data_IF_161771771795
#
_entry.id   IF_161771771795
#
_cell.length_a   1.000
_cell.length_b   1.000
_cell.length_c   1.000
_cell.angle_alpha   90.00
_cell.angle_beta   90.00
_cell.angle_gamma   90.00
#
_symmetry.space_group_name_H-M   'P 1'
#
loop_
_entity.id
_entity.type
_entity.pdbx_description
1 polymer ?
#
# COMPACT_ATOMS: atom_id res chain seq x y z
N UNK A 1 28.45 -57.44 5.01
CA UNK A 1 27.95 -55.86 4.34
C UNK A 1 26.76 -55.17 3.80
N UNK A 2 26.19 -56.17 3.21
CA UNK A 2 24.79 -56.02 2.59
C UNK A 2 23.41 -55.34 3.52
N UNK A 3 23.78 -56.19 4.45
CA UNK A 3 23.06 -55.97 5.90
C UNK A 3 22.49 -54.71 6.52
N UNK A 4 24.00 -54.42 6.37
CA UNK A 4 24.08 -52.78 7.04
C UNK A 4 24.01 -51.82 5.92
N UNK A 5 24.25 -52.07 4.85
CA UNK A 5 23.67 -51.23 3.76
C UNK A 5 21.94 -50.83 3.87
N UNK A 6 21.45 -51.56 3.59
CA UNK A 6 19.86 -51.70 3.98
C UNK A 6 19.16 -51.15 5.12
N UNK A 7 19.84 -51.72 6.28
CA UNK A 7 19.53 -50.27 7.70
C UNK A 7 19.70 -49.51 7.50
N UNK A 8 20.98 -48.29 6.92
CA UNK A 8 21.25 -47.51 6.41
C UNK A 8 20.30 -46.70 5.33
N UNK A 9 19.67 -47.67 4.51
CA UNK A 9 19.25 -47.08 3.50
C UNK A 9 17.52 -46.33 4.14
N UNK A 10 17.14 -47.50 5.03
CA UNK A 10 15.83 -47.52 5.96
C UNK A 10 15.64 -46.11 6.68
N UNK A 11 16.97 -46.25 7.88
CA UNK A 11 16.83 -45.13 8.58
C UNK A 11 16.88 -43.90 7.50
N UNK A 12 17.79 -43.68 6.71
CA UNK A 12 17.28 -42.20 5.77
C UNK A 12 16.32 -41.99 5.41
N UNK A 13 15.46 -42.93 5.04
CA UNK A 13 13.82 -42.90 4.34
C UNK A 13 13.33 -42.65 5.26
N UNK A 14 13.14 -42.80 6.37
CA UNK A 14 12.57 -42.55 8.07
C UNK A 14 12.92 -41.43 8.22
N UNK A 15 13.92 -40.87 8.08
CA UNK A 15 14.39 -39.35 8.18
C UNK A 15 13.89 -38.11 6.84
N UNK A 16 13.53 -38.92 6.19
CA UNK A 16 12.71 -37.90 4.74
C UNK A 16 11.26 -37.87 5.16
N UNK A 17 10.55 -38.82 5.82
CA UNK A 17 8.67 -39.22 5.77
C UNK A 17 8.92 -38.39 7.28
N UNK A 18 9.45 -37.35 7.71
CA UNK A 18 9.31 -36.33 8.96
C UNK A 18 9.37 -35.33 8.33
N UNK A 19 8.76 -35.18 6.99
CA UNK A 19 8.25 -33.79 6.73
C UNK A 19 6.94 -33.28 7.78
N UNK A 20 7.73 -32.60 8.73
CA UNK A 20 6.43 -32.24 9.82
C UNK A 20 5.21 -31.15 8.91
N UNK A 21 4.30 -31.77 8.98
CA UNK A 21 3.40 -30.83 8.57
C UNK A 21 3.32 -28.99 9.27
N UNK A 22 4.05 -28.41 9.29
CA UNK A 22 4.25 -27.04 9.78
C UNK A 22 3.24 -26.53 9.40
N UNK A 23 2.16 -26.27 10.35
CA UNK A 23 1.62 -25.26 10.63
C UNK A 23 1.41 -23.98 9.40
N UNK A 24 1.00 -24.32 8.33
CA UNK A 24 1.18 -23.13 7.71
C UNK A 24 0.52 -21.56 7.97
N UNK A 25 0.56 -21.12 8.69
CA UNK A 25 0.34 -19.84 9.33
C UNK A 25 -0.81 -19.46 8.48
N UNK A 26 -1.82 -19.26 8.40
CA UNK A 26 -3.00 -18.39 7.21
C UNK A 26 -3.26 -16.46 7.93
N UNK A 27 -2.81 -16.15 6.65
CA UNK A 27 -2.56 -15.00 6.87
C UNK A 27 -4.09 -15.14 7.05
N UNK A 28 -4.99 -14.47 7.68
CA UNK A 28 -5.97 -13.48 7.76
C UNK A 28 -6.70 -12.23 8.37
N UNK A 29 -5.51 -12.10 9.17
CA UNK A 29 -5.25 -10.31 10.29
C UNK A 29 -4.92 -9.12 8.98
N UNK A 30 -5.71 -8.10 9.35
CA UNK A 30 -4.89 -7.08 8.96
C UNK A 30 -3.29 -6.77 9.13
N UNK A 31 -2.92 -7.08 10.61
CA UNK A 31 -1.95 -6.99 11.04
C UNK A 31 -0.84 -7.70 10.08
N UNK A 32 -1.30 -8.91 9.61
CA UNK A 32 -0.46 -9.72 8.88
C UNK A 32 -0.26 -9.13 7.49
N UNK A 33 -1.35 -9.40 7.04
CA UNK A 33 -1.28 -8.85 5.14
C UNK A 33 -0.33 -7.46 5.60
N UNK A 34 -0.68 -6.64 6.45
CA UNK A 34 0.31 -5.26 6.56
C UNK A 34 1.75 -5.24 6.78
N UNK A 35 2.05 -6.44 7.62
CA UNK A 35 3.63 -7.12 7.40
C UNK A 35 4.22 -8.07 6.38
N UNK A 36 3.57 -7.88 5.15
CA UNK A 36 3.81 -8.50 3.98
C UNK A 36 4.19 -7.29 3.07
N UNK A 37 3.53 -6.35 3.36
CA UNK A 37 3.70 -5.28 2.60
C UNK A 37 5.00 -4.90 3.10
N UNK A 38 5.87 -4.12 1.90
CA UNK A 38 7.41 -3.94 2.08
C UNK A 38 7.74 -3.16 1.20
N UNK A 39 8.88 -2.37 0.94
CA UNK A 39 9.02 -0.89 0.10
C UNK A 39 10.29 -1.74 -0.24
N UNK A 40 10.45 -2.16 -1.58
CA UNK A 40 11.78 -2.51 -2.11
C UNK A 40 12.56 -1.97 -2.35
N UNK A 41 14.11 -2.27 -2.89
CA UNK A 41 15.01 -0.65 -3.06
C UNK A 41 14.94 -0.32 -4.46
N UNK A 42 14.61 -1.40 -5.44
CA UNK A 42 13.98 -0.89 -7.02
C UNK A 42 12.78 -1.04 -6.75
N UNK A 43 11.37 0.17 -7.49
CA UNK A 43 10.44 -0.33 -7.32
C UNK A 43 10.09 -0.16 -8.53
N UNK A 44 9.68 -1.40 -9.14
CA UNK A 44 8.78 -1.41 -10.90
C UNK A 44 7.59 -1.64 -10.17
N UNK A 45 6.63 -1.58 -11.36
CA UNK A 45 5.29 -1.65 -11.69
C UNK A 45 4.78 -3.05 -10.84
N UNK A 46 5.68 -4.22 -11.13
CA UNK A 46 4.68 -5.36 -10.53
C UNK A 46 5.20 -5.31 -8.36
N UNK A 47 6.71 -4.80 -8.44
CA UNK A 47 6.62 -5.03 -6.23
C UNK A 47 5.52 -3.84 -6.00
N UNK A 48 5.01 -2.29 -7.01
CA UNK A 48 3.65 -1.67 -6.81
C UNK A 48 2.47 -2.16 -6.42
N UNK A 49 2.48 -3.06 -7.84
CA UNK A 49 0.69 -3.51 -7.61
C UNK A 49 0.97 -4.93 -6.28
N UNK A 50 2.02 -5.53 -6.29
CA UNK A 50 1.72 -6.64 -5.08
C UNK A 50 1.98 -5.99 -3.81
N UNK A 51 2.08 -4.54 -3.55
CA UNK A 51 2.24 -3.59 -2.52
C UNK A 51 0.52 -3.25 -2.29
N UNK A 52 -0.20 -3.00 -3.42
CA UNK A 52 -1.05 -3.02 -3.84
C UNK A 52 -2.22 -4.38 -3.18
N UNK A 53 -1.61 -5.13 -3.66
CA UNK A 53 -3.24 -6.45 -3.47
C UNK A 53 -2.52 -7.00 -1.89
N UNK A 54 -1.24 -6.60 -1.36
CA UNK A 54 -1.38 -6.75 0.18
C UNK A 54 -1.63 -5.78 1.05
N UNK A 55 -2.19 -4.45 1.34
CA UNK A 55 -2.58 -3.47 1.43
C UNK A 55 -4.33 -3.56 1.33
N UNK A 56 -4.74 -4.09 0.39
CA UNK A 56 -6.43 -4.08 0.18
C UNK A 56 -6.15 -5.32 1.20
N UNK A 57 -5.82 -6.61 0.94
CA UNK A 57 -6.27 -7.68 1.97
C UNK A 57 -6.39 -7.18 3.28
N UNK A 58 -4.89 -6.39 3.68
CA UNK A 58 -5.47 -5.50 4.86
C UNK A 58 -6.53 -5.15 5.28
N UNK A 59 -6.66 -4.29 4.10
CA UNK A 59 -8.20 -2.65 4.05
C UNK A 59 -9.51 -3.63 4.31
N UNK A 60 -9.20 -4.90 3.82
CA UNK A 60 -10.64 -5.72 4.08
C UNK A 60 -10.94 -6.76 5.15
N UNK A 61 -9.42 -6.80 5.72
CA UNK A 61 -9.56 -8.36 6.93
C UNK A 61 -10.18 -7.75 8.23
N UNK A 62 -10.51 -8.56 8.75
CA UNK A 62 -10.60 -8.50 10.42
C UNK A 62 -9.28 -7.59 11.08
N UNK A 63 -9.27 -7.06 12.14
CA UNK A 63 -8.65 -7.03 13.61
C UNK A 63 -8.38 -7.93 14.20
N UNK A 64 -6.52 -8.24 14.00
CA UNK A 64 -6.41 -9.48 14.94
C UNK A 64 -7.12 -9.15 16.54
N UNK A 65 -6.76 -9.82 17.58
CA UNK A 65 -6.85 -9.89 19.17
C UNK A 65 -5.61 -8.47 19.00
N UNK A 66 -6.35 -8.11 20.45
CA UNK A 66 -4.93 -6.51 20.60
C UNK A 66 -3.63 -7.17 21.37
N UNK A 67 -3.80 -8.61 21.88
CA UNK A 67 -2.58 -9.19 22.05
C UNK A 67 -1.51 -9.19 21.05
N UNK A 68 -1.70 -9.20 20.15
CA UNK A 68 -1.19 -9.30 18.69
C UNK A 68 -1.10 -8.14 17.76
N UNK A 69 -1.70 -6.81 18.57
CA UNK A 69 -1.46 -5.71 17.98
C UNK A 69 0.40 -5.25 17.59
N UNK A 70 0.29 -4.13 16.59
CA UNK A 70 1.41 -3.72 16.67
C UNK A 70 2.24 -3.03 17.71
N UNK A 71 1.00 -2.74 18.40
CA UNK A 71 2.20 -1.33 19.30
C UNK A 71 1.28 -2.16 20.64
N UNK A 72 1.86 -1.82 21.93
CA UNK A 72 0.96 -2.17 23.05
C UNK A 72 -0.07 -1.37 23.20
N UNK A 73 -1.09 -2.42 23.45
CA UNK A 73 -2.49 -2.16 23.94
C UNK A 73 -3.15 -2.48 25.76
N UNK A 74 -2.98 -1.75 26.44
CA UNK A 74 -4.07 -1.67 27.70
C UNK A 74 -4.89 -1.82 27.87
N UNK A 75 -5.94 -0.66 27.33
CA UNK A 75 -7.34 -0.77 27.27
C UNK A 75 -7.92 -0.79 26.22
N UNK A 76 -9.72 -1.00 26.30
CA UNK A 76 -9.97 -0.55 25.13
C UNK A 76 -9.87 0.76 24.45
N UNK A 77 -9.80 1.68 24.89
CA UNK A 77 -9.57 2.81 24.58
C UNK A 77 -8.40 3.43 23.48
N UNK A 78 -7.01 2.10 23.88
CA UNK A 78 -6.08 2.34 23.31
C UNK A 78 -6.15 1.34 22.08
N UNK A 79 -7.16 0.14 22.13
CA UNK A 79 -7.45 -0.52 21.25
C UNK A 79 -8.24 -0.24 19.97
N UNK A 80 -8.94 1.03 20.32
CA UNK A 80 -10.29 2.31 19.44
C UNK A 80 -9.16 3.11 18.85
N UNK A 81 -8.41 3.78 19.38
CA UNK A 81 -7.31 4.66 18.65
C UNK A 81 -6.71 3.94 17.51
N UNK A 82 -5.86 2.79 18.27
CA UNK A 82 -4.90 2.13 17.34
C UNK A 82 -5.57 1.52 15.94
N UNK A 83 -7.08 0.90 16.63
CA UNK A 83 -7.47 0.63 14.77
C UNK A 83 -7.86 1.72 13.85
N UNK A 84 -7.95 2.79 14.34
CA UNK A 84 -8.45 4.28 13.70
C UNK A 84 -7.20 4.62 13.23
N UNK A 85 -5.80 4.83 13.62
CA UNK A 85 -4.18 4.92 13.23
C UNK A 85 -4.09 3.88 12.18
N UNK A 86 -4.18 2.92 12.47
CA UNK A 86 -3.92 1.57 11.95
C UNK A 86 -4.93 1.54 9.94
N UNK A 87 -6.23 2.30 10.41
CA UNK A 87 -6.67 2.12 9.02
C UNK A 87 -6.13 3.51 8.30
N UNK A 88 -6.26 4.84 9.26
CA UNK A 88 -5.14 5.75 8.40
C UNK A 88 -4.14 5.67 7.79
N UNK A 89 -3.28 4.90 8.66
CA UNK A 89 -2.10 3.94 7.70
C UNK A 89 -2.10 3.54 6.14
N UNK A 90 -2.89 2.46 6.94
CA UNK A 90 -2.93 1.64 5.70
C UNK A 90 -3.50 2.63 4.18
N UNK A 91 -4.39 3.29 4.36
CA UNK A 91 -4.64 4.11 3.31
C UNK A 91 -3.75 5.17 2.89
N UNK A 92 -2.93 5.63 3.76
CA UNK A 92 -1.91 6.45 3.25
C UNK A 92 -0.79 5.58 2.35
N UNK A 93 -0.84 4.28 3.23
CA UNK A 93 0.24 3.42 2.17
C UNK A 93 -0.62 2.99 0.75
N UNK A 94 -1.68 2.71 0.71
CA UNK A 94 -2.58 2.79 -0.85
C UNK A 94 -2.03 4.05 -1.43
N UNK A 95 -2.32 5.55 -1.02
CA UNK A 95 -2.05 6.68 -1.74
C UNK A 95 -0.71 6.73 -2.19
N UNK A 96 0.20 6.68 -1.28
CA UNK A 96 1.42 6.26 -2.17
C UNK A 96 1.95 5.37 -3.09
N UNK A 97 1.25 4.28 -3.05
CA UNK A 97 1.23 2.78 -4.27
C UNK A 97 0.65 3.04 -5.27
N UNK A 98 -0.43 3.93 -5.34
CA UNK A 98 -0.97 4.40 -6.50
C UNK A 98 -0.61 5.64 -6.80
N UNK A 99 0.07 6.28 -6.61
CA UNK A 99 1.41 7.15 -6.95
C UNK A 99 2.18 7.14 -7.49
N UNK A 100 2.88 6.48 -6.75
CA UNK A 100 4.04 5.41 -7.79
C UNK A 100 3.82 4.35 -9.05
N UNK A 101 2.54 4.26 -8.91
CA UNK A 101 1.94 3.44 -10.46
C UNK A 101 1.73 4.67 -11.07
N UNK A 102 0.95 5.42 -11.09
CA UNK A 102 0.70 6.34 -11.59
C UNK A 102 1.67 7.13 -12.65
N UNK A 103 3.05 7.40 -11.78
CA UNK A 103 4.04 8.42 -12.52
C UNK A 103 4.67 7.37 -13.76
N UNK A 104 4.57 5.89 -13.35
CA UNK A 104 4.81 5.13 -14.40
C UNK A 104 4.80 5.30 -15.67
N UNK A 105 3.01 5.60 -15.77
CA UNK A 105 2.29 5.85 -16.79
C UNK A 105 2.03 7.48 -17.53
N UNK A 106 2.29 7.90 -16.45
CA UNK A 106 2.43 9.67 -17.12
C UNK A 106 3.62 10.00 -17.47
N UNK A 107 3.03 10.58 -19.21
CA UNK A 107 3.95 11.42 -19.54
C UNK A 107 4.56 12.53 -19.21
N UNK A 108 4.26 13.41 -18.45
CA UNK A 108 4.53 14.57 -17.80
C UNK A 108 4.58 15.92 -18.56
N UNK A 109 4.90 15.55 -20.13
CA UNK A 109 5.39 16.59 -21.22
C UNK A 109 4.82 15.77 -22.63
N UNK A 110 4.48 16.52 -23.33
CA UNK A 110 3.93 15.96 -24.52
C UNK A 110 4.68 16.45 -25.82
N UNK A 111 5.54 15.82 -26.17
CA UNK A 111 6.63 16.59 -27.18
C UNK A 111 6.32 16.22 -28.37
N UNK A 112 6.32 17.28 -29.29
CA UNK A 112 6.10 16.65 -30.97
C UNK A 112 6.64 15.68 -31.64
N UNK A 113 7.80 15.05 -31.64
CA UNK A 113 7.77 14.07 -32.10
C UNK A 113 7.40 12.60 -31.23
N UNK A 114 6.56 12.81 -30.44
CA UNK A 114 5.76 11.67 -29.85
C UNK A 114 3.89 11.39 -30.26
N UNK A 115 3.98 12.03 -31.85
CA UNK A 115 2.73 12.14 -32.40
C UNK A 115 2.85 11.19 -33.19
N UNK A 116 3.54 10.41 -33.61
CA UNK A 116 2.96 8.57 -34.07
C UNK A 116 2.76 7.54 -32.94
N UNK A 117 3.07 8.14 -31.50
CA UNK A 117 2.65 7.24 -30.81
C UNK A 117 1.52 7.90 -29.69
N UNK A 118 0.59 8.93 -30.06
CA UNK A 118 -0.38 9.60 -29.81
C UNK A 118 -0.83 8.49 -29.09
N UNK A 119 -1.82 7.78 -30.02
CA UNK A 119 -2.55 6.71 -28.88
C UNK A 119 -2.29 6.22 -27.76
N UNK A 120 -1.02 5.47 -27.65
CA UNK A 120 -0.40 4.91 -26.62
C UNK A 120 0.12 5.85 -25.48
N UNK A 121 0.31 7.02 -26.12
CA UNK A 121 0.12 8.15 -24.79
C UNK A 121 -1.03 8.43 -24.02
N UNK A 122 -1.72 8.84 -24.99
CA UNK A 122 -2.86 8.72 -23.79
C UNK A 122 -3.58 7.67 -23.69
N UNK A 123 -3.34 6.86 -24.07
CA UNK A 123 -3.82 5.04 -23.27
C UNK A 123 -3.01 5.37 -22.02
N UNK A 124 -1.74 5.47 -22.05
CA UNK A 124 -1.08 5.41 -20.90
C UNK A 124 -1.01 7.03 -19.89
N UNK A 125 -1.74 7.75 -20.29
CA UNK A 125 -2.39 9.22 -19.53
C UNK A 125 -3.15 8.99 -18.91
N UNK A 126 -4.30 7.66 -19.38
CA UNK A 126 -5.25 7.24 -18.76
C UNK A 126 -5.12 6.38 -17.89
N UNK A 127 -4.40 5.88 -17.78
CA UNK A 127 -3.64 4.19 -16.79
C UNK A 127 -3.36 5.68 -15.77
N UNK A 128 -2.57 6.47 -15.84
CA UNK A 128 -1.97 6.95 -14.80
C UNK A 128 -3.08 8.37 -13.96
N UNK A 129 -3.99 8.94 -14.83
CA UNK A 129 -5.15 9.22 -14.06
C UNK A 129 -6.05 8.57 -13.20
N UNK A 130 -6.16 6.86 -13.57
CA UNK A 130 -7.37 6.30 -13.15
C UNK A 130 -6.62 5.83 -11.59
N UNK A 131 -5.23 5.81 -11.90
CA UNK A 131 -4.29 5.66 -10.50
C UNK A 131 -4.06 7.25 -9.55
N UNK A 132 -3.78 8.44 -9.67
CA UNK A 132 -4.56 9.32 -9.14
C UNK A 132 -5.74 9.23 -8.85
N UNK A 133 -6.97 9.30 -9.48
CA UNK A 133 -8.27 8.59 -9.43
C UNK A 133 -8.52 8.25 -7.73
N UNK A 134 -7.99 7.59 -7.73
CA UNK A 134 -7.88 6.07 -6.91
C UNK A 134 -6.86 5.84 -5.79
N UNK A 135 -5.93 7.01 -5.89
CA UNK A 135 -4.94 7.57 -5.14
C UNK A 135 -5.99 8.83 -4.08
N UNK A 136 -6.59 9.68 -5.23
CA UNK A 136 -7.58 10.65 -4.27
C UNK A 136 -8.43 10.39 -3.36
N UNK A 137 -9.17 9.14 -3.78
CA UNK A 137 -10.17 8.17 -2.71
C UNK A 137 -9.72 7.38 -1.72
N UNK A 138 -8.67 7.34 -1.64
CA UNK A 138 -7.75 6.27 -0.80
C UNK A 138 -7.39 7.98 0.08
N UNK A 139 -6.57 8.58 -0.02
CA UNK A 139 -6.44 9.92 0.37
C UNK A 139 -7.87 10.98 1.60
N UNK A 140 -8.97 10.39 1.00
CA UNK A 140 -9.81 10.91 2.04
C UNK A 140 -10.34 9.73 2.59
N UNK A 141 -10.23 8.24 2.51
CA UNK A 141 -10.50 7.82 3.91
C UNK A 141 -9.16 8.04 4.74
N UNK A 142 -8.11 8.24 4.17
CA UNK A 142 -7.23 8.50 5.65
C UNK A 142 -7.16 9.31 6.07
N UNK A 143 -7.79 10.51 5.61
CA UNK A 143 -8.21 11.97 6.03
C UNK A 143 -9.23 11.82 7.13
N UNK A 144 -10.64 11.11 6.45
CA UNK A 144 -11.72 10.01 7.77
C UNK A 144 -10.91 9.37 9.02
N UNK A 145 -10.52 8.52 8.50
CA UNK A 145 -9.78 7.78 9.54
C UNK A 145 -8.38 8.55 10.75
N UNK A 146 -8.11 9.62 10.22
CA UNK A 146 -7.26 10.27 10.92
C UNK A 146 -8.22 11.22 11.62
N UNK A 147 -9.47 12.12 11.26
CA UNK A 147 -10.22 12.71 12.13
C UNK A 147 -10.91 11.88 13.08
N UNK A 148 -11.57 10.71 13.16
CA UNK A 148 -11.91 9.97 13.88
C UNK A 148 -10.73 9.49 15.34
N UNK A 149 -9.04 9.68 14.72
CA UNK A 149 -8.18 9.46 15.75
C UNK A 149 -7.65 10.90 16.45
N UNK A 150 -8.66 11.72 15.86
CA UNK A 150 -8.48 13.06 16.70
C UNK A 150 -9.13 13.69 17.64
N UNK A 151 -10.20 12.71 17.50
CA UNK A 151 -11.01 13.36 18.71
C UNK A 151 -10.70 13.60 20.56
N UNK A 152 -11.50 14.46 20.97
CA UNK A 152 -11.07 14.67 21.96
C UNK A 152 -10.95 13.67 23.01
N UNK A 153 -11.65 12.56 23.13
CA UNK A 153 -11.42 11.42 24.15
C UNK A 153 -10.25 11.11 23.86
N UNK A 154 -9.42 11.25 22.62
CA UNK A 154 -8.11 10.26 22.44
C UNK A 154 -6.73 11.75 22.56
N UNK A 155 -6.96 13.03 23.06
CA UNK A 155 -6.30 14.36 23.22
C UNK A 155 -5.08 14.13 23.67
N UNK A 156 -4.68 13.30 25.04
CA UNK A 156 -3.66 13.06 25.62
C UNK A 156 -3.31 11.84 25.61
N UNK A 157 -3.49 10.61 24.75
CA UNK A 157 -3.47 9.43 24.68
C UNK A 157 -2.47 9.19 23.51
N UNK A 158 -1.62 8.70 23.58
CA UNK A 158 -0.55 8.65 22.20
C UNK A 158 -0.51 7.13 22.72
N UNK A 159 -0.28 6.75 21.62
CA UNK A 159 0.41 5.14 21.12
C UNK A 159 2.26 4.92 21.01
N UNK A 160 2.68 5.13 21.89
CA UNK A 160 4.09 5.34 21.79
C UNK A 160 5.25 4.40 20.64
N UNK A 161 4.46 3.02 20.64
CA UNK A 161 5.29 2.29 19.77
C UNK A 161 4.74 2.69 18.64
N UNK A 162 4.15 3.33 18.23
CA UNK A 162 3.58 3.87 16.62
C UNK A 162 3.93 5.11 16.73
N UNK A 163 4.74 5.67 17.14
CA UNK A 163 4.59 7.24 16.87
C UNK A 163 5.01 7.92 15.28
N UNK A 164 5.07 7.07 14.34
CA UNK A 164 5.16 7.50 13.74
C UNK A 164 3.84 7.50 12.73
N UNK A 165 2.86 7.03 12.98
CA UNK A 165 1.64 6.88 13.11
C UNK A 165 0.97 8.48 13.83
N UNK A 166 1.17 8.35 14.68
CA UNK A 166 0.84 9.28 15.56
C UNK A 166 0.94 10.93 14.71
N UNK A 167 2.04 10.78 14.73
CA UNK A 167 2.78 12.04 13.48
C UNK A 167 2.43 12.09 12.37
N UNK A 168 1.94 11.13 11.52
CA UNK A 168 1.07 10.96 10.05
C UNK A 168 -0.43 11.65 10.71
N UNK A 169 -1.31 10.85 11.54
CA UNK A 169 -2.40 12.04 12.35
C UNK A 169 -1.98 13.54 12.39
N UNK A 170 -1.03 13.58 13.19
CA UNK A 170 -0.92 15.00 13.02
C UNK A 170 -0.39 16.11 12.37
N UNK A 171 0.03 15.64 11.17
CA UNK A 171 0.55 16.16 10.05
C UNK A 171 -0.85 16.37 9.31
N UNK A 172 -1.76 15.68 9.04
CA UNK A 172 -2.86 15.39 8.55
C UNK A 172 -3.80 16.51 8.81
N UNK A 173 -3.95 16.65 10.45
CA UNK A 173 -4.47 17.52 10.92
C UNK A 173 -4.49 18.83 10.93
N UNK A 174 -3.08 18.95 11.13
CA UNK A 174 -2.38 20.22 10.36
C UNK A 174 -2.06 21.26 9.24
N UNK A 175 -2.84 19.86 8.30
CA UNK A 175 -2.30 20.35 6.77
C UNK A 175 -1.36 20.19 6.37
N UNK A 176 -0.26 20.19 7.27
CA UNK A 176 1.05 19.68 6.98
C UNK A 176 1.25 18.55 5.81
N UNK A 177 0.51 17.29 6.08
CA UNK A 177 0.28 16.58 4.81
C UNK A 177 -1.01 16.50 4.15
N UNK A 178 -0.90 16.79 2.88
CA UNK A 178 -1.92 16.91 2.03
C UNK A 178 -1.86 16.73 0.81
N UNK A 179 -2.25 15.07 0.44
CA UNK A 179 -2.27 14.86 -0.60
C UNK A 179 -3.33 14.93 -1.63
N UNK A 180 -4.18 15.31 -1.37
CA UNK A 180 -5.40 15.76 -2.38
C UNK A 180 -4.91 17.15 -3.14
N UNK A 181 -4.28 18.30 -2.64
CA UNK A 181 -3.99 19.37 -3.07
C UNK A 181 -2.84 18.94 -4.06
N UNK A 182 -1.59 17.98 -3.57
CA UNK A 182 -0.71 17.70 -4.82
C UNK A 182 -1.50 16.77 -6.09
N UNK A 183 -2.56 15.68 -5.48
CA UNK A 183 -3.11 14.97 -6.64
C UNK A 183 -3.74 15.28 -7.64
N UNK A 184 -4.95 16.59 -7.09
CA UNK A 184 -5.64 17.43 -7.99
C UNK A 184 -4.49 18.38 -9.00
N UNK A 185 -3.39 18.95 -8.38
CA UNK A 185 -2.59 19.30 -9.16
C UNK A 185 -2.18 18.76 -10.46
N UNK A 186 -1.83 17.50 -9.88
CA UNK A 186 -1.11 16.65 -10.76
C UNK A 186 -1.98 15.98 -11.94
N UNK A 187 -3.08 16.12 -11.72
CA UNK A 187 -4.78 15.37 -12.69
C UNK A 187 -5.06 16.56 -13.62
N UNK A 188 -4.84 18.15 -13.25
CA UNK A 188 -5.38 19.37 -13.99
C UNK A 188 -3.39 19.04 -14.92
N UNK A 189 -2.81 19.12 -14.19
CA UNK A 189 -1.50 18.88 -15.17
C UNK A 189 -1.50 18.00 -16.50
N UNK A 190 -1.83 16.57 -15.72
CA UNK A 190 -2.15 15.53 -16.69
C UNK A 190 -3.21 15.68 -17.69
N UNK A 191 -4.43 16.35 -17.93
CA UNK A 191 -5.29 16.91 -18.45
C UNK A 191 -5.01 17.53 -19.33
N UNK A 192 -4.13 18.74 -19.09
CA UNK A 192 -2.99 19.58 -20.81
C UNK A 192 -2.25 18.76 -21.31
N UNK A 193 -1.37 18.08 -20.55
CA UNK A 193 -0.69 17.26 -21.75
C UNK A 193 -1.84 15.95 -22.48
N UNK A 194 -2.89 15.63 -22.07
CA UNK A 194 -3.98 14.94 -22.72
C UNK A 194 -4.06 15.47 -23.82
N UNK A 195 -4.67 16.93 -23.67
CA UNK A 195 -5.30 17.97 -24.75
C UNK A 195 -4.33 18.06 -25.60
N UNK A 196 -2.92 18.68 -25.11
CA UNK A 196 -1.77 18.73 -26.40
C UNK A 196 -1.51 17.74 -27.37
N UNK A 197 -1.30 16.29 -26.59
CA UNK A 197 -1.68 14.80 -27.23
C UNK A 197 -2.80 14.96 -28.28
N UNK A 198 -4.15 15.55 -27.86
CA UNK A 198 -5.44 14.86 -28.85
C UNK A 198 -5.07 15.97 -30.09
N UNK A 199 -4.55 17.26 -30.21
CA UNK A 199 -4.19 18.25 -30.81
C UNK A 199 -3.07 17.61 -32.00
N UNK A 200 -2.21 16.78 -31.35
CA UNK A 200 -1.24 16.73 -32.54
C UNK A 200 -2.03 15.53 -33.65
N UNK A 201 -1.17 16.28 -34.85
CA UNK A 201 -1.13 15.25 -36.22
C UNK A 201 0.14 14.77 -36.32
N UNK A 202 -0.30 14.06 -37.44
CA UNK A 202 0.64 13.15 -37.94
C UNK A 202 1.66 13.75 -39.06
N UNK A 203 2.03 14.66 -39.29
CA UNK A 203 2.78 15.25 -39.87
C UNK A 203 4.50 15.07 -39.79
N UNK A 204 5.02 14.30 -40.32
CA UNK A 204 6.41 14.28 -40.61
C UNK A 204 7.33 13.60 -41.61
#
# INVERSE_FOLDING_TARGET
MKKLFCLSAVLLFFSFAQTALLPAYFVTYKEQYYKLYHIHYQQYPDDTLENIYWLEKAINADFCNPLYALGKINDKTDWEKYRYLFMMHLNLKMVEQHLRLGMKYDKQVAYFYNAPWKEQNIESLKMAEDCYNTALFYWKEAALWAERANVRKFQFLFLTDLQNWEDERERIAQKKLNYERTITRELERLAKVRAEFMQMEETY
#
